data_IF_484395626062
#
_entry.id   IF_484395626062
#
_cell.length_a   1.000
_cell.length_b   1.000
_cell.length_c   1.000
_cell.angle_alpha   90.00
_cell.angle_beta   90.00
_cell.angle_gamma   90.00
#
_symmetry.space_group_name_H-M   'P 1'
#
loop_
_entity.id
_entity.type
_entity.pdbx_description
1 polymer ?
#
# COMPACT_ATOMS: atom_id res chain seq x y z
N UNK A 1 3.75 -26.61 13.06
CA UNK A 1 5.39 -25.79 12.35
C UNK A 1 5.71 -24.95 13.09
N UNK A 2 7.21 -24.71 13.49
CA UNK A 2 7.84 -24.01 14.52
C UNK A 2 8.88 -22.85 13.50
N UNK A 3 8.31 -21.43 13.81
CA UNK A 3 9.02 -20.26 13.44
C UNK A 3 10.06 -19.27 14.86
N UNK A 4 10.90 -19.64 14.18
CA UNK A 4 11.64 -18.03 14.94
C UNK A 4 11.70 -16.85 14.09
N UNK A 5 11.32 -16.15 15.29
CA UNK A 5 11.16 -13.98 15.53
C UNK A 5 11.65 -13.26 16.09
N UNK A 6 12.70 -12.88 14.81
CA UNK A 6 13.71 -11.67 15.97
C UNK A 6 12.41 -9.97 16.31
N UNK A 7 12.70 -9.94 17.70
CA UNK A 7 12.27 -9.00 18.55
C UNK A 7 13.22 -7.76 18.82
N UNK A 8 12.85 -6.82 18.34
CA UNK A 8 14.15 -5.40 18.82
C UNK A 8 13.69 -5.22 20.24
N UNK A 9 14.68 -5.20 20.99
CA UNK A 9 15.32 -4.78 22.65
C UNK A 9 14.15 -3.99 22.71
N UNK A 10 13.69 -2.63 22.09
CA UNK A 10 12.86 -1.98 22.93
C UNK A 10 11.43 -2.15 23.03
N UNK A 11 11.32 -3.06 22.00
CA UNK A 11 10.00 -3.81 22.09
C UNK A 11 9.78 -4.81 22.84
N UNK A 12 10.95 -5.53 23.08
CA UNK A 12 10.96 -6.47 23.89
C UNK A 12 11.11 -6.44 25.17
N UNK A 13 11.53 -5.14 25.83
CA UNK A 13 11.15 -4.68 27.26
C UNK A 13 9.59 -3.88 27.45
N UNK A 14 9.20 -3.11 26.92
CA UNK A 14 7.72 -2.89 26.30
C UNK A 14 6.90 -4.47 26.98
N UNK A 15 6.97 -5.30 26.34
CA UNK A 15 6.16 -6.52 25.92
C UNK A 15 6.57 -7.01 27.31
N UNK A 16 7.61 -7.32 28.16
CA UNK A 16 7.91 -8.03 29.40
C UNK A 16 7.15 -6.51 30.36
N UNK A 17 7.40 -5.63 30.20
CA UNK A 17 6.07 -4.70 31.12
C UNK A 17 4.94 -4.96 31.56
N UNK A 18 4.47 -5.22 30.07
CA UNK A 18 2.74 -5.36 29.82
C UNK A 18 3.01 -6.71 30.23
N UNK A 19 3.61 -7.59 30.16
CA UNK A 19 3.08 -9.53 30.93
C UNK A 19 2.84 -9.01 32.37
N UNK A 20 4.47 -8.60 33.12
CA UNK A 20 3.77 -7.99 34.58
C UNK A 20 2.89 -7.60 34.57
N UNK A 21 2.40 -6.26 34.09
CA UNK A 21 1.22 -5.40 34.64
C UNK A 21 -0.12 -6.46 35.05
N UNK A 22 -0.20 -7.19 33.28
CA UNK A 22 -1.42 -8.35 33.53
C UNK A 22 -1.16 -9.43 33.86
N UNK A 23 -0.18 -10.08 34.44
CA UNK A 23 0.38 -11.66 34.73
C UNK A 23 0.03 -12.24 33.69
N UNK A 24 0.15 -11.99 32.83
CA UNK A 24 0.47 -12.76 31.57
C UNK A 24 1.80 -13.47 30.91
N UNK A 25 1.98 -14.48 30.29
CA UNK A 25 3.16 -14.78 29.36
C UNK A 25 3.37 -13.96 28.19
N UNK A 26 4.90 -14.13 28.21
CA UNK A 26 5.19 -13.18 27.30
C UNK A 26 4.78 -13.86 25.78
N UNK A 27 4.42 -15.03 25.83
CA UNK A 27 3.96 -16.38 24.43
C UNK A 27 2.82 -15.93 24.66
N UNK A 28 1.45 -15.80 25.59
CA UNK A 28 0.15 -15.75 24.85
C UNK A 28 0.00 -13.73 25.06
N UNK A 29 0.76 -12.84 25.02
CA UNK A 29 0.71 -11.49 24.75
C UNK A 29 1.30 -11.67 23.43
N UNK A 30 2.00 -12.55 22.94
CA UNK A 30 3.12 -12.65 21.15
C UNK A 30 1.37 -13.31 20.39
N UNK A 31 0.93 -14.62 20.96
CA UNK A 31 -0.05 -15.57 19.99
C UNK A 31 -1.49 -14.34 20.16
N UNK A 32 -1.74 -13.44 20.77
CA UNK A 32 -2.96 -12.57 21.08
C UNK A 32 -2.60 -11.32 20.05
N UNK A 33 -1.38 -11.23 20.05
CA UNK A 33 -0.75 -9.58 18.77
C UNK A 33 -0.97 -10.26 17.68
N UNK A 34 -0.63 -11.52 17.50
CA UNK A 34 -0.23 -11.95 15.97
C UNK A 34 -2.09 -12.25 15.57
N UNK A 35 -2.89 -12.92 16.69
CA UNK A 35 -4.44 -12.92 15.98
C UNK A 35 -4.90 -12.29 15.18
N UNK A 36 -4.48 -10.85 15.98
CA UNK A 36 -5.50 -9.16 16.44
C UNK A 36 -5.02 -9.42 14.83
N UNK A 37 -3.45 -9.18 14.36
CA UNK A 37 -2.75 -8.74 13.21
C UNK A 37 -3.54 -9.25 11.91
N UNK A 38 -3.61 -10.55 12.20
CA UNK A 38 -4.34 -11.76 11.54
C UNK A 38 -5.69 -10.97 10.70
N UNK A 39 -6.17 -10.76 11.73
CA UNK A 39 -7.84 -10.49 11.38
C UNK A 39 -7.88 -9.39 11.26
N UNK A 40 -6.98 -8.12 11.11
CA UNK A 40 -6.81 -6.61 10.24
C UNK A 40 -6.38 -7.20 9.26
N UNK A 41 -5.13 -7.97 8.65
CA UNK A 41 -4.73 -8.47 7.50
C UNK A 41 -6.26 -9.27 6.67
N UNK A 42 -6.72 -9.71 7.20
CA UNK A 42 -8.08 -10.83 6.48
C UNK A 42 -8.86 -9.68 6.61
N UNK A 43 -9.17 -8.75 6.99
CA UNK A 43 -10.37 -7.87 6.80
C UNK A 43 -10.26 -6.86 5.85
N UNK A 44 -8.84 -6.26 5.97
CA UNK A 44 -8.34 -5.30 4.46
C UNK A 44 -8.19 -6.00 3.27
N UNK A 45 -9.64 -5.42 2.41
CA UNK A 45 -9.47 -5.47 1.52
C UNK A 45 -8.03 -6.13 0.21
N UNK A 46 -7.84 -7.01 0.09
CA UNK A 46 -7.00 -6.89 -1.25
C UNK A 46 -7.60 -6.36 -2.38
N UNK A 47 -7.07 -5.80 -2.92
CA UNK A 47 -7.32 -4.81 -4.18
C UNK A 47 -7.21 -6.11 -5.05
N UNK A 48 -8.82 -6.65 -5.50
CA UNK A 48 -9.07 -7.32 -6.52
C UNK A 48 -8.98 -6.20 -8.01
N UNK A 49 -8.96 -6.52 -8.75
CA UNK A 49 -9.24 -5.77 -10.09
C UNK A 49 -10.88 -6.04 -9.84
N UNK A 50 -11.66 -5.13 -9.74
CA UNK A 50 -12.94 -5.01 -10.07
C UNK A 50 -13.44 -5.22 -11.48
N UNK A 51 -14.73 -6.02 -11.44
CA UNK A 51 -15.20 -6.45 -12.72
C UNK A 51 -15.00 -5.66 -13.59
N UNK A 52 -15.25 -4.04 -13.41
CA UNK A 52 -14.98 -3.02 -14.27
C UNK A 52 -13.71 -2.77 -15.22
N UNK A 53 -12.60 -3.68 -14.57
CA UNK A 53 -11.60 -4.27 -15.58
C UNK A 53 -11.36 -5.17 -16.06
N UNK A 54 -12.34 -6.39 -16.09
CA UNK A 54 -12.43 -7.21 -16.93
C UNK A 54 -13.68 -7.41 -18.33
N UNK A 55 -14.43 -5.87 -18.03
CA UNK A 55 -15.66 -5.61 -18.80
C UNK A 55 -14.87 -4.85 -20.09
N UNK A 56 -13.65 -4.86 -20.23
CA UNK A 56 -12.88 -3.96 -21.29
C UNK A 56 -11.93 -5.24 -21.83
N UNK A 57 -12.27 -5.89 -22.57
CA UNK A 57 -11.50 -7.39 -22.61
C UNK A 57 -10.38 -6.44 -23.43
N UNK A 58 -9.24 -7.15 -23.67
CA UNK A 58 -7.72 -6.59 -24.20
C UNK A 58 -7.34 -5.14 -24.58
N UNK A 59 -7.26 -4.67 -23.68
CA UNK A 59 -7.01 -3.13 -23.93
C UNK A 59 -5.71 -3.46 -25.20
N UNK A 60 -6.22 -3.15 -26.42
CA UNK A 60 -5.57 -3.29 -27.02
C UNK A 60 -5.03 -1.19 -27.55
N UNK A 61 -4.03 -1.22 -26.52
CA UNK A 61 -3.85 0.22 -26.38
C UNK A 61 -3.55 0.55 -27.97
N UNK A 62 -3.91 0.66 -28.98
CA UNK A 62 -3.85 1.17 -30.78
C UNK A 62 -3.08 2.57 -30.67
N UNK A 63 -2.45 3.37 -29.76
CA UNK A 63 -1.70 4.37 -29.59
C UNK A 63 -0.45 4.28 -28.55
N UNK A 64 0.28 4.80 -29.43
CA UNK A 64 1.82 5.08 -28.83
C UNK A 64 1.33 6.09 -27.53
N UNK A 65 0.80 5.40 -26.27
CA UNK A 65 0.93 6.32 -25.16
C UNK A 65 2.03 7.35 -24.68
N UNK A 66 3.49 6.69 -25.40
CA UNK A 66 4.40 7.91 -24.70
C UNK A 66 4.51 9.42 -26.41
N UNK A 67 3.51 8.89 -27.81
CA UNK A 67 3.46 9.84 -28.33
C UNK A 67 2.16 10.53 -27.74
N UNK A 68 1.26 10.25 -27.42
CA UNK A 68 0.00 10.82 -26.68
C UNK A 68 0.33 11.94 -25.46
N UNK A 69 1.33 11.28 -24.31
CA UNK A 69 1.54 11.85 -23.58
C UNK A 69 2.68 13.33 -24.25
N UNK A 70 3.53 13.14 -25.31
CA UNK A 70 4.64 14.06 -25.38
C UNK A 70 3.40 14.69 -26.43
N UNK A 71 2.44 14.63 -27.13
CA UNK A 71 1.88 15.91 -27.74
C UNK A 71 1.22 16.46 -26.82
N UNK A 72 0.38 16.29 -25.76
CA UNK A 72 -0.20 17.21 -24.31
C UNK A 72 1.09 18.27 -23.90
N UNK A 73 2.03 17.75 -23.65
CA UNK A 73 3.16 18.25 -23.04
C UNK A 73 3.31 19.50 -24.12
N UNK A 74 3.47 19.16 -25.40
CA UNK A 74 3.83 20.39 -26.56
C UNK A 74 2.48 21.48 -26.43
N UNK A 75 1.21 20.80 -25.91
CA UNK A 75 -0.07 21.96 -26.39
C UNK A 75 0.29 22.29 -24.86
N UNK A 76 0.32 22.11 -23.91
CA UNK A 76 0.31 22.88 -22.45
C UNK A 76 2.05 23.31 -22.74
N UNK A 77 3.16 23.63 -23.24
CA UNK A 77 4.36 24.57 -23.16
C UNK A 77 3.45 25.35 -24.61
N UNK A 78 2.93 25.03 -25.39
CA UNK A 78 2.73 26.28 -26.35
C UNK A 78 1.36 27.02 -25.62
N UNK A 79 0.76 26.37 -24.62
CA UNK A 79 -0.59 27.53 -24.24
C UNK A 79 0.26 28.17 -23.21
N UNK A 80 1.17 27.71 -22.28
CA UNK A 80 1.66 28.70 -21.78
C UNK A 80 2.90 29.75 -21.89
N UNK A 81 3.64 29.56 -23.02
CA UNK A 81 4.05 30.83 -23.92
C UNK A 81 3.30 31.41 -24.33
N UNK A 82 1.89 30.91 -25.10
CA UNK A 82 1.05 31.89 -25.61
C UNK A 82 0.26 33.14 -24.64
N UNK A 83 0.26 32.61 -23.38
CA UNK A 83 0.17 33.49 -22.17
C UNK A 83 1.43 34.70 -21.78
N UNK A 84 2.54 34.61 -22.27
CA UNK A 84 3.34 35.34 -21.80
C UNK A 84 3.44 36.30 -23.37
N UNK A 85 2.58 36.55 -24.39
CA UNK A 85 2.51 37.34 -25.48
C UNK A 85 1.22 37.75 -25.35
N UNK A 86 1.59 39.21 -24.72
CA UNK A 86 0.19 40.33 -24.72
C UNK A 86 0.67 41.03 -25.91
N UNK A 87 -0.17 41.16 -26.59
CA UNK A 87 0.10 42.33 -27.62
C UNK A 87 0.62 43.71 -27.17
#
# INVERSE_FOLDING_TARGET
>A
MKTTVEIRDPLMAEAKEVCALHNITLKGLIERALAAEIEKLAATPRWQPTDEFLIHGDVVVHSDVNAEIAAMYEELMDYHESLGKTD
#
